data_IF_724737569792
#
_entry.id   IF_724737569792
#
_cell.length_a   1.000
_cell.length_b   1.000
_cell.length_c   1.000
_cell.angle_alpha   90.00
_cell.angle_beta   90.00
_cell.angle_gamma   90.00
#
_symmetry.space_group_name_H-M   'P 1'
#
loop_
_entity.id
_entity.type
_entity.pdbx_description
1 polymer ?
#
# COMPACT_ATOMS: atom_id res chain seq x y z
N UNK A 1 -1.09 29.27 -51.35
CA UNK A 1 -1.13 28.04 -51.76
C UNK A 1 -0.42 26.66 -51.55
N UNK A 2 -1.17 26.09 -50.49
CA UNK A 2 -1.94 25.73 -49.41
C UNK A 2 -2.10 24.05 -49.69
N UNK A 3 -2.02 23.36 -48.34
CA UNK A 3 -1.94 22.33 -47.30
C UNK A 3 -0.95 21.09 -48.12
N UNK A 4 -0.38 20.27 -47.68
CA UNK A 4 -1.46 19.49 -46.27
C UNK A 4 -0.50 19.66 -44.70
N UNK A 5 -1.04 19.66 -44.00
CA UNK A 5 -1.42 19.32 -42.27
C UNK A 5 -2.00 18.13 -42.58
N UNK A 6 -1.33 17.25 -42.16
CA UNK A 6 -2.03 15.94 -41.56
C UNK A 6 -2.00 16.08 -40.32
N UNK A 7 -3.78 15.96 -39.98
CA UNK A 7 -4.69 16.41 -38.83
C UNK A 7 -4.01 14.95 -37.62
N UNK A 8 -3.38 15.50 -36.74
CA UNK A 8 -3.88 14.65 -35.31
C UNK A 8 -5.14 14.26 -34.86
N UNK A 9 -6.11 13.25 -35.19
CA UNK A 9 -7.46 13.42 -34.34
C UNK A 9 -6.89 12.86 -32.98
N UNK A 10 -7.14 13.70 -32.17
CA UNK A 10 -7.42 14.03 -31.00
C UNK A 10 -8.13 12.33 -29.78
N UNK A 11 -8.73 11.69 -30.96
CA UNK A 11 -9.60 10.75 -30.14
C UNK A 11 -9.32 9.55 -29.63
N UNK A 12 -7.81 8.93 -30.01
CA UNK A 12 -7.50 7.70 -29.17
C UNK A 12 -6.58 7.69 -28.35
N UNK A 13 -6.04 8.49 -27.25
CA UNK A 13 -5.51 8.41 -26.54
C UNK A 13 -6.63 7.77 -25.64
N UNK A 14 -6.02 6.50 -25.22
CA UNK A 14 -6.88 5.61 -24.70
C UNK A 14 -5.70 6.17 -23.16
N UNK A 15 -6.23 7.02 -22.14
CA UNK A 15 -6.10 7.00 -20.89
C UNK A 15 -6.10 5.93 -19.94
N UNK A 16 -4.68 5.22 -20.15
CA UNK A 16 -4.50 3.94 -19.26
C UNK A 16 -4.41 4.68 -17.26
N UNK A 17 -5.28 4.18 -16.59
CA UNK A 17 -5.51 4.56 -15.46
C UNK A 17 -3.71 4.20 -15.27
N UNK A 18 -3.02 5.28 -14.91
CA UNK A 18 -1.72 5.10 -14.65
C UNK A 18 -1.08 5.00 -13.15
N UNK A 19 -0.20 4.21 -13.39
CA UNK A 19 0.26 4.24 -11.44
C UNK A 19 0.59 5.30 -10.75
N UNK A 20 -0.40 5.78 -9.69
CA UNK A 20 0.28 7.05 -9.80
C UNK A 20 0.49 6.56 -7.93
N UNK A 21 1.37 7.12 -7.72
CA UNK A 21 1.75 7.49 -5.73
C UNK A 21 0.53 7.90 -5.03
N UNK A 22 0.16 8.24 -4.35
CA UNK A 22 -0.73 8.51 -3.39
C UNK A 22 -1.53 9.91 -3.83
N UNK A 23 -2.72 10.08 -3.29
CA UNK A 23 -3.09 11.91 -3.66
C UNK A 23 -2.18 12.82 -2.46
N UNK A 24 -0.93 13.07 -3.35
CA UNK A 24 -0.38 14.17 -2.70
C UNK A 24 -1.01 15.57 -1.91
N UNK A 25 -0.11 15.98 -1.40
CA UNK A 25 -0.38 17.31 -0.49
C UNK A 25 -0.99 17.00 0.79
N UNK A 26 -1.18 18.16 1.18
CA UNK A 26 -1.59 18.61 2.84
C UNK A 26 -3.29 18.56 2.96
N UNK A 27 -3.73 18.73 2.32
CA UNK A 27 -5.11 18.95 1.98
C UNK A 27 -5.96 17.98 2.44
N UNK A 28 -7.39 18.05 2.70
CA UNK A 28 -8.47 17.14 3.11
C UNK A 28 -8.65 16.00 2.35
N UNK A 29 -8.52 16.11 1.19
CA UNK A 29 -8.50 14.54 0.54
C UNK A 29 -7.16 14.04 0.21
N UNK A 30 -5.79 14.71 0.89
CA UNK A 30 -4.54 14.34 0.43
C UNK A 30 -4.83 12.61 1.29
N UNK A 31 -3.61 11.98 1.16
CA UNK A 31 -3.52 10.75 1.99
C UNK A 31 -3.03 11.21 3.23
N UNK A 32 -2.02 12.35 3.11
CA UNK A 32 -1.39 12.51 4.28
C UNK A 32 -2.54 12.51 5.57
N UNK A 33 -3.29 13.12 5.03
CA UNK A 33 -4.72 13.35 6.58
C UNK A 33 -5.69 12.15 6.57
N UNK A 34 -5.60 10.93 5.77
CA UNK A 34 -6.67 10.31 5.58
C UNK A 34 -6.18 8.57 5.17
N UNK A 35 -4.57 8.27 6.24
CA UNK A 35 -4.23 7.56 5.91
C UNK A 35 -3.81 6.34 8.02
N UNK A 36 -4.99 7.57 8.67
CA UNK A 36 -4.75 7.03 9.65
C UNK A 36 -5.01 5.57 10.31
N UNK A 37 -5.85 4.50 9.41
CA UNK A 37 -6.02 2.75 9.25
C UNK A 37 -4.55 2.43 9.15
N UNK A 38 -4.05 2.75 7.65
CA UNK A 38 -2.53 2.20 7.73
C UNK A 38 -1.66 2.51 8.85
N UNK A 39 -1.53 3.85 9.37
CA UNK A 39 -0.91 4.19 10.90
C UNK A 39 -1.14 3.12 12.16
N UNK A 40 -2.34 2.96 12.50
CA UNK A 40 -3.08 2.14 13.50
C UNK A 40 -2.36 0.78 13.20
N UNK A 41 -2.64 -0.12 12.04
CA UNK A 41 -2.18 -1.23 11.74
C UNK A 41 -0.51 -1.40 11.30
N UNK A 42 0.11 -0.29 11.46
CA UNK A 42 1.37 -0.56 11.32
C UNK A 42 2.13 -0.09 12.54
N UNK A 43 1.60 0.45 13.53
CA UNK A 43 1.86 0.89 15.02
C UNK A 43 1.49 -0.73 16.01
N UNK A 44 0.88 -1.19 15.35
CA UNK A 44 -0.03 -2.75 16.13
C UNK A 44 0.86 -3.69 15.85
N UNK A 45 1.88 -3.46 15.15
CA UNK A 45 3.01 -4.56 14.44
C UNK A 45 4.55 -4.19 14.43
N UNK A 46 4.79 -3.19 14.58
CA UNK A 46 5.89 -2.37 14.82
C UNK A 46 6.82 -2.87 15.93
N UNK A 47 6.01 -3.12 16.89
CA UNK A 47 7.11 -3.70 18.18
C UNK A 47 7.45 -5.34 17.78
N UNK A 48 6.90 -6.00 17.17
CA UNK A 48 7.45 -7.31 16.79
C UNK A 48 8.54 -6.90 15.91
N UNK A 49 8.67 -5.96 15.32
CA UNK A 49 9.88 -6.11 14.77
C UNK A 49 11.32 -5.81 15.70
N UNK A 50 10.43 -4.67 16.67
CA UNK A 50 11.74 -4.39 17.72
C UNK A 50 12.46 -5.74 18.36
N UNK A 51 11.62 -6.66 18.64
CA UNK A 51 11.71 -7.92 18.84
C UNK A 51 13.31 -8.55 18.51
N UNK A 52 13.05 -8.59 16.83
CA UNK A 52 14.01 -9.34 16.01
C UNK A 52 15.06 -8.21 15.53
N UNK A 53 15.06 -6.53 16.03
CA UNK A 53 15.94 -5.83 15.89
C UNK A 53 17.30 -6.54 17.28
N UNK A 54 16.69 -6.61 18.28
CA UNK A 54 17.39 -7.05 19.27
C UNK A 54 18.13 -8.21 19.26
N UNK A 55 18.03 -8.86 18.01
CA UNK A 55 18.90 -10.11 18.00
C UNK A 55 19.52 -10.13 16.57
N UNK A 56 19.41 -8.86 15.75
CA UNK A 56 20.72 -8.37 14.85
C UNK A 56 21.95 -8.52 14.82
N UNK A 57 22.81 -8.74 14.21
CA UNK A 57 24.21 -8.46 14.44
C UNK A 57 24.62 -6.96 14.14
N UNK A 58 24.81 -5.88 14.79
CA UNK A 58 25.32 -4.74 14.75
C UNK A 58 26.36 -4.25 13.57
N UNK A 59 26.43 -3.51 12.81
CA UNK A 59 27.39 -3.23 11.89
C UNK A 59 28.73 -2.50 12.95
N UNK A 60 29.86 -2.30 12.56
CA UNK A 60 30.77 -1.82 13.33
C UNK A 60 30.88 -0.34 13.19
N UNK A 61 31.38 0.17 14.28
CA UNK A 61 31.12 1.65 14.75
C UNK A 61 30.75 2.73 13.40
N UNK A 62 32.09 2.44 12.64
CA UNK A 62 32.33 3.30 11.37
C UNK A 62 31.77 3.09 10.02
N UNK A 63 30.37 2.66 10.34
CA UNK A 63 29.28 1.82 9.30
C UNK A 63 28.29 2.75 9.63
N UNK A 64 27.61 3.09 8.59
CA UNK A 64 26.42 3.71 8.24
C UNK A 64 25.47 3.32 8.42
N UNK A 65 23.94 2.91 9.69
CA UNK A 65 23.08 2.05 9.85
C UNK A 65 21.75 2.48 8.51
N UNK A 66 21.94 1.33 7.13
CA UNK A 66 20.82 2.46 6.06
C UNK A 66 19.19 1.25 6.67
N UNK A 67 18.24 2.15 6.75
CA UNK A 67 17.33 1.66 7.03
C UNK A 67 16.64 2.35 5.10
N UNK A 68 15.49 1.91 4.57
CA UNK A 68 14.90 2.10 3.56
C UNK A 68 13.37 1.72 4.07
N UNK A 69 12.27 2.41 3.59
CA UNK A 69 11.18 2.47 3.35
C UNK A 69 10.58 2.77 1.86
N UNK A 70 9.97 1.22 1.53
CA UNK A 70 9.41 0.83 0.39
C UNK A 70 8.18 1.14 0.41
N UNK A 71 7.60 2.24 -0.72
CA UNK A 71 6.59 2.83 -0.91
C UNK A 71 6.19 3.39 0.06
N UNK A 72 6.93 4.54 0.48
CA UNK A 72 6.70 5.57 1.74
C UNK A 72 5.44 6.64 1.29
N UNK A 73 4.93 6.62 0.28
CA UNK A 73 4.12 7.77 0.30
C UNK A 73 4.48 9.12 0.68
N UNK A 74 3.91 9.93 0.74
CA UNK A 74 4.04 11.35 0.97
C UNK A 74 3.81 12.14 2.62
N UNK A 75 3.02 10.98 2.92
CA UNK A 75 2.03 11.57 4.56
C UNK A 75 3.57 11.41 5.61
N UNK A 76 2.82 11.59 6.77
CA UNK A 76 3.43 11.48 7.73
C UNK A 76 3.69 10.04 8.88
N UNK A 77 3.01 9.06 8.31
CA UNK A 77 3.29 7.88 8.60
C UNK A 77 4.93 7.04 8.20
N UNK A 78 4.89 6.97 7.47
CA UNK A 78 6.47 6.80 6.80
C UNK A 78 7.62 7.64 7.72
N UNK A 79 7.60 8.81 8.16
CA UNK A 79 8.27 9.37 9.23
C UNK A 79 8.31 8.99 10.43
N UNK A 80 7.20 8.73 11.06
CA UNK A 80 6.77 7.76 12.85
C UNK A 80 7.05 6.50 12.49
N UNK A 81 7.19 5.99 11.72
CA UNK A 81 7.74 4.77 11.25
C UNK A 81 9.30 4.08 11.28
N UNK A 82 9.63 5.15 10.73
CA UNK A 82 11.35 5.03 10.68
C UNK A 82 11.93 5.43 11.85
N UNK A 83 11.11 6.53 12.42
CA UNK A 83 12.01 7.09 13.58
C UNK A 83 11.36 6.00 14.73
N UNK A 84 10.78 5.66 14.96
CA UNK A 84 10.35 4.28 15.99
C UNK A 84 11.27 3.32 15.85
N UNK A 85 11.83 2.65 13.92
CA UNK A 85 12.52 1.75 14.27
C UNK A 85 14.36 2.38 14.67
N UNK A 86 14.53 3.43 14.16
CA UNK A 86 15.87 4.59 14.57
C UNK A 86 15.96 4.18 16.57
N UNK A 87 14.49 4.86 16.97
CA UNK A 87 15.21 4.66 18.24
C UNK A 87 14.82 3.25 18.83
N UNK A 88 14.45 1.98 18.41
CA UNK A 88 15.13 1.04 18.84
C UNK A 88 16.07 0.42 18.27
N UNK A 89 16.84 1.09 17.25
CA UNK A 89 18.10 0.54 16.76
C UNK A 89 18.99 0.94 17.33
N UNK A 90 19.15 2.61 18.11
CA UNK A 90 19.98 3.27 18.83
C UNK A 90 19.92 2.75 20.27
N UNK A 91 18.81 1.94 20.92
CA UNK A 91 19.01 1.41 22.43
C UNK A 91 19.51 0.27 22.07
N UNK A 92 19.44 -0.49 21.01
CA UNK A 92 20.03 -1.47 20.88
C UNK A 92 21.61 -1.61 21.03
N UNK A 93 21.78 -0.61 20.16
CA UNK A 93 23.25 -0.30 19.70
C UNK A 93 24.32 0.47 21.90
N UNK A 94 23.16 0.95 21.84
CA UNK A 94 23.72 1.20 23.55
C UNK A 94 23.43 0.07 24.58
N UNK A 95 22.67 -0.69 24.30
CA UNK A 95 22.79 -1.97 24.90
C UNK A 95 23.84 -2.72 24.66
N UNK A 96 24.08 -2.69 23.47
CA UNK A 96 25.60 -3.66 23.55
C UNK A 96 27.07 -3.00 23.45
N UNK A 97 27.00 -1.77 24.54
CA UNK A 97 28.09 -0.91 24.92
C UNK A 97 28.93 -1.32 23.36
N UNK A 98 28.81 -0.90 22.56
CA UNK A 98 29.50 -0.44 21.37
C UNK A 98 30.02 0.76 21.53
N UNK A 99 31.14 1.14 21.55
CA UNK A 99 31.80 2.72 21.72
C UNK A 99 31.28 3.88 21.12
N UNK A 100 29.98 4.50 21.35
CA UNK A 100 29.38 5.05 20.30
C UNK A 100 28.59 6.15 21.25
N UNK A 101 29.36 7.32 21.52
CA UNK A 101 28.98 8.48 22.81
C UNK A 101 27.38 8.86 21.87
N UNK A 102 26.93 8.45 21.11
CA UNK A 102 25.97 9.20 20.07
C UNK A 102 24.63 8.14 19.53
N UNK A 103 25.57 6.55 19.13
CA UNK A 103 24.73 5.63 18.65
C UNK A 103 25.53 5.69 16.98
N UNK A 104 25.03 5.23 16.03
CA UNK A 104 25.50 4.70 14.75
C UNK A 104 24.97 5.76 13.89
N UNK A 105 25.78 6.49 12.80
CA UNK A 105 25.37 6.95 11.92
C UNK A 105 24.20 6.53 11.00
N UNK A 106 22.93 7.06 10.66
CA UNK A 106 21.88 6.82 10.31
C UNK A 106 21.27 7.32 9.29
N UNK A 107 21.29 6.78 8.07
CA UNK A 107 20.68 7.23 7.01
C UNK A 107 19.50 6.47 6.70
N UNK A 108 18.51 7.17 6.25
CA UNK A 108 17.18 6.66 5.84
C UNK A 108 16.70 7.29 4.19
N UNK A 109 16.58 6.06 3.56
CA UNK A 109 15.71 6.36 2.30
C UNK A 109 14.41 6.42 2.10
N UNK A 110 13.67 7.06 1.46
CA UNK A 110 11.99 7.03 0.92
C UNK A 110 12.07 6.76 -0.13
N UNK A 111 11.57 5.74 -0.19
CA UNK A 111 11.17 5.35 -1.32
C UNK A 111 9.78 5.20 -2.21
N UNK A 112 9.58 5.73 -3.09
CA UNK A 112 8.48 5.49 -3.79
C UNK A 112 8.03 5.44 -5.46
N UNK A 113 7.37 6.02 -6.24
CA UNK A 113 7.10 6.27 -7.28
C UNK A 113 7.60 7.62 -8.28
N UNK A 114 7.97 7.90 -9.41
CA UNK A 114 8.14 8.81 -9.62
C UNK A 114 7.70 9.97 -9.10
N UNK A 115 5.97 9.74 -9.33
CA UNK A 115 5.26 10.28 -9.75
C UNK A 115 4.62 10.94 -8.04
N UNK A 116 4.75 10.06 -6.63
CA UNK A 116 4.54 10.41 -5.03
C UNK A 116 5.59 11.92 -5.17
N UNK A 117 4.68 12.59 -4.19
CA UNK A 117 4.89 13.86 -3.34
C UNK A 117 5.99 13.65 -2.92
N UNK A 118 7.40 13.63 -3.60
CA UNK A 118 8.48 13.97 -2.65
C UNK A 118 8.39 15.42 -1.89
N UNK A 119 8.22 16.35 -2.47
CA UNK A 119 8.17 17.45 -2.01
C UNK A 119 7.27 18.01 -0.74
N UNK A 120 5.98 17.23 -0.60
CA UNK A 120 5.16 17.35 0.88
C UNK A 120 5.88 16.39 2.07
N UNK A 121 6.63 15.48 1.37
CA UNK A 121 7.56 14.39 2.39
C UNK A 121 8.41 15.15 3.09
N UNK A 122 9.16 15.97 2.30
CA UNK A 122 10.72 16.50 2.57
C UNK A 122 9.72 18.04 3.29
N UNK A 123 8.63 18.57 3.10
CA UNK A 123 7.98 19.66 4.52
C UNK A 123 7.87 19.07 5.54
N UNK A 124 6.98 17.69 5.51
CA UNK A 124 6.85 17.20 6.81
C UNK A 124 8.11 16.99 7.28
N UNK A 125 8.94 16.54 6.94
CA UNK A 125 10.88 15.49 7.74
C UNK A 125 11.26 16.86 8.46
N UNK A 126 10.97 18.08 7.39
CA UNK A 126 11.46 19.31 8.20
C UNK A 126 10.29 20.53 9.21
N UNK A 127 9.37 20.05 8.89
CA UNK A 127 8.62 20.78 9.55
C UNK A 127 8.39 20.18 11.46
N UNK A 128 8.74 18.69 11.87
CA UNK A 128 8.85 18.55 12.46
C UNK A 128 8.93 19.41 14.17
N UNK A 129 8.27 19.39 15.40
CA UNK A 129 9.02 20.14 16.37
C UNK A 129 10.14 19.44 16.72
N UNK A 130 11.26 20.39 16.55
CA UNK A 130 12.55 20.51 17.44
C UNK A 130 12.63 20.88 18.36
N UNK A 131 13.15 20.08 19.31
CA UNK A 131 13.41 20.54 20.90
C UNK A 131 14.18 21.46 20.92
N UNK A 132 14.70 22.23 22.08
CA UNK A 132 15.99 22.68 22.10
C UNK A 132 17.59 22.62 22.00
N UNK A 133 17.07 21.40 22.39
CA UNK A 133 17.86 20.67 22.70
C UNK A 133 18.31 19.48 21.48
N UNK A 134 17.30 18.94 20.49
CA UNK A 134 17.65 18.68 18.98
C UNK A 134 17.63 19.54 17.87
N UNK A 135 18.62 20.31 18.08
CA UNK A 135 19.40 21.17 16.78
C UNK A 135 19.79 20.40 15.60
N UNK A 136 19.66 19.26 15.69
CA UNK A 136 20.49 18.34 14.41
C UNK A 136 19.71 17.75 14.35
N UNK A 137 19.31 17.38 12.52
CA UNK A 137 18.99 16.06 11.83
C UNK A 137 19.17 14.31 12.93
N UNK A 138 17.79 14.27 13.31
CA UNK A 138 18.40 12.95 14.11
C UNK A 138 18.80 11.87 13.02
N UNK A 139 18.81 12.02 11.52
CA UNK A 139 19.23 10.87 10.42
C UNK A 139 19.09 11.75 8.85
N UNK A 140 20.41 10.91 8.37
CA UNK A 140 20.35 11.59 6.83
C UNK A 140 18.85 10.93 5.95
N UNK A 141 18.64 11.47 5.31
CA UNK A 141 17.34 11.46 4.65
C UNK A 141 17.71 11.71 3.11
N UNK A 142 17.47 10.72 2.49
CA UNK A 142 17.42 10.37 0.95
C UNK A 142 15.89 10.38 -0.05
N UNK A 143 15.26 11.02 -1.61
CA UNK A 143 13.95 10.99 -1.54
C UNK A 143 15.02 9.28 -2.93
N UNK A 144 13.90 8.27 -3.23
CA UNK A 144 14.58 7.04 -3.86
C UNK A 144 13.14 7.52 -5.05
N UNK A 145 13.66 8.25 -6.35
CA UNK A 145 11.64 7.47 -6.96
C UNK A 145 12.58 6.70 -7.86
N UNK A 146 11.61 5.34 -7.75
CA UNK A 146 11.53 4.17 -8.78
C UNK A 146 10.51 3.28 -8.18
N UNK A 147 10.40 2.01 -8.80
CA UNK A 147 9.38 0.46 -8.42
C UNK A 147 10.22 -0.17 -7.63
N UNK A 148 9.62 -0.52 -6.31
CA UNK A 148 10.00 -1.44 -5.82
C UNK A 148 10.23 -2.89 -5.92
N UNK A 149 9.66 -2.76 -7.38
CA UNK A 149 9.92 -4.43 -8.18
C UNK A 149 11.18 -4.39 -8.80
N UNK A 150 12.27 -3.17 -8.83
CA UNK A 150 13.36 -3.12 -9.38
C UNK A 150 14.45 -2.83 -8.23
N UNK A 151 15.72 -2.79 -8.85
CA UNK A 151 16.88 -2.77 -7.72
C UNK A 151 16.58 -1.59 -7.86
N UNK A 152 16.91 -0.93 -6.31
CA UNK A 152 17.10 0.76 -6.34
C UNK A 152 18.56 0.69 -5.31
N UNK A 153 18.99 -0.47 -4.63
CA UNK A 153 20.02 -0.23 -3.88
C UNK A 153 21.02 -1.13 -4.31
N UNK A 154 22.46 -0.46 -4.24
CA UNK A 154 24.18 -1.73 -4.28
C UNK A 154 23.52 -2.89 -3.70
N UNK A 155 24.81 -3.64 -3.72
CA UNK A 155 24.93 -5.17 -3.17
C UNK A 155 24.87 -5.04 -1.47
N UNK A 156 24.04 -5.69 -0.72
CA UNK A 156 24.00 -5.41 0.39
C UNK A 156 24.62 -4.17 1.20
N UNK A 157 24.24 -3.29 0.88
CA UNK A 157 24.10 -2.00 1.62
C UNK A 157 22.86 -1.88 2.54
N UNK A 158 21.54 -2.43 2.64
CA UNK A 158 20.29 -2.16 3.82
C UNK A 158 20.37 -3.13 4.59
N UNK A 159 20.07 -2.12 5.65
CA UNK A 159 20.11 -3.15 7.11
C UNK A 159 18.98 -3.56 7.42
N UNK A 160 17.98 -2.90 7.09
CA UNK A 160 16.09 -2.92 7.60
C UNK A 160 16.12 -2.36 6.39
N UNK A 161 14.76 -2.90 5.50
CA UNK A 161 14.12 -2.98 4.70
C UNK A 161 12.20 -2.75 5.28
N UNK A 162 11.65 -1.87 4.93
CA UNK A 162 9.94 -1.69 5.75
C UNK A 162 8.85 -1.50 4.49
N UNK A 163 7.98 -2.51 4.26
CA UNK A 163 7.11 -2.32 3.11
C UNK A 163 5.56 -1.92 4.18
N UNK A 164 5.30 -0.98 4.01
CA UNK A 164 3.70 -1.25 4.83
C UNK A 164 2.76 -0.90 3.87
N UNK A 165 1.57 -1.66 3.74
CA UNK A 165 0.73 -1.57 2.78
C UNK A 165 0.83 -0.86 1.28
N UNK A 166 1.94 -1.41 0.79
CA UNK A 166 2.25 -1.16 -0.52
C UNK A 166 2.35 -2.29 -1.55
N UNK A 167 2.61 -3.55 -1.22
CA UNK A 167 3.06 -4.71 -2.11
C UNK A 167 1.32 -5.29 -3.01
N UNK A 168 0.56 -4.67 -1.97
CA UNK A 168 -0.90 -5.37 -2.97
C UNK A 168 -1.26 -4.31 -4.04
N UNK A 169 -0.52 -2.93 -3.82
CA UNK A 169 -0.32 -2.56 -5.52
C UNK A 169 0.49 -3.44 -6.76
N UNK A 170 0.06 -3.88 -7.64
CA UNK A 170 0.64 -4.63 -8.85
C UNK A 170 1.45 -3.41 -9.67
N UNK A 171 2.53 -4.19 -10.43
CA UNK A 171 3.24 -3.26 -11.29
C UNK A 171 2.52 -3.04 -12.52
N UNK A 172 1.83 -3.82 -13.08
CA UNK A 172 0.49 -3.78 -13.89
C UNK A 172 -0.97 -3.82 -13.92
N UNK A 173 -1.44 -3.33 -14.84
CA UNK A 173 -2.92 -4.46 -14.85
C UNK A 173 -2.30 -5.22 -16.21
N UNK A 174 -2.86 -7.01 -15.58
CA UNK A 174 -2.84 -7.65 -16.51
C UNK A 174 -3.03 -7.24 -18.00
N UNK A 175 -2.76 -7.67 -18.99
CA UNK A 175 -3.21 -6.88 -20.44
C UNK A 175 -4.28 -7.99 -20.95
N UNK A 176 -4.60 -9.23 -20.57
CA UNK A 176 -5.43 -9.85 -20.87
C UNK A 176 -6.82 -9.69 -20.60
N UNK A 177 -6.48 -8.62 -19.27
CA UNK A 177 -8.48 -8.18 -18.89
C UNK A 177 -8.90 -7.10 -19.01
N UNK A 178 -8.30 -6.36 -19.94
CA UNK A 178 -8.86 -5.56 -21.45
C UNK A 178 -9.03 -5.86 -22.46
N UNK A 179 -8.33 -6.99 -22.85
CA UNK A 179 -8.76 -7.56 -24.06
C UNK A 179 -10.17 -8.53 -24.01
N UNK A 180 -10.74 -7.93 -25.07
CA UNK A 180 -12.60 -8.48 -25.13
C UNK A 180 -12.40 -9.61 -25.79
N UNK A 181 -11.44 -10.40 -26.23
CA UNK A 181 -11.13 -11.59 -26.62
C UNK A 181 -10.51 -12.46 -25.46
N UNK A 182 -9.95 -12.17 -25.19
CA UNK A 182 -9.75 -12.95 -23.52
C UNK A 182 -10.91 -13.77 -22.54
N UNK A 183 -10.65 -14.65 -22.11
CA UNK A 183 -11.29 -15.39 -21.52
C UNK A 183 -11.72 -14.34 -20.19
N UNK A 184 -10.17 -13.91 -19.91
CA UNK A 184 -9.91 -12.76 -18.18
C UNK A 184 -10.24 -11.81 -18.53
N UNK A 185 -10.84 -11.37 -19.76
CA UNK A 185 -11.93 -9.84 -20.03
C UNK A 185 -12.73 -9.50 -18.92
N UNK A 186 -12.27 -8.19 -18.18
CA UNK A 186 -13.07 -8.03 -16.61
C UNK A 186 -14.21 -7.36 -17.75
N UNK A 187 -14.78 -6.82 -18.77
CA UNK A 187 -15.57 -5.65 -19.01
C UNK A 187 -16.74 -6.03 -18.44
N UNK A 188 -17.69 -5.24 -17.53
CA UNK A 188 -18.83 -5.57 -16.44
C UNK A 188 -18.16 -5.06 -15.01
N UNK A 189 -17.06 -5.31 -14.67
CA UNK A 189 -16.47 -5.15 -13.51
C UNK A 189 -15.22 -4.44 -13.23
N UNK A 190 -14.88 -3.74 -12.25
CA UNK A 190 -13.49 -2.83 -11.90
C UNK A 190 -12.67 -3.56 -10.85
N UNK A 191 -13.21 -4.44 -9.90
CA UNK A 191 -12.73 -5.34 -8.58
C UNK A 191 -12.61 -6.70 -9.38
N UNK A 192 -12.25 -7.87 -8.67
CA UNK A 192 -11.45 -8.84 -9.37
C UNK A 192 -12.43 -10.02 -8.07
N UNK A 193 -13.49 -9.26 -7.64
CA UNK A 193 -14.51 -10.70 -6.65
C UNK A 193 -15.24 -10.67 -7.40
N UNK A 194 -16.13 -10.13 -8.20
CA UNK A 194 -16.94 -10.21 -9.15
C UNK A 194 -16.84 -11.11 -10.63
N UNK A 195 -15.32 -11.06 -10.92
CA UNK A 195 -14.83 -11.06 -12.01
C UNK A 195 -14.68 -12.83 -12.13
N UNK A 196 -14.49 -13.54 -13.56
CA UNK A 196 -14.10 -14.63 -13.41
C UNK A 196 -13.26 -15.42 -12.77
N UNK A 197 -13.03 -16.59 -12.68
CA UNK A 197 -11.30 -17.31 -12.67
C UNK A 197 -10.55 -16.90 -13.64
N UNK A 198 -11.01 -16.76 -14.70
CA UNK A 198 -9.30 -16.62 -15.51
C UNK A 198 -9.17 -15.50 -15.36
N UNK A 199 -9.76 -13.88 -15.14
CA UNK A 199 -9.37 -12.73 -14.70
C UNK A 199 -8.54 -12.82 -13.22
N UNK A 200 -9.25 -13.59 -12.24
CA UNK A 200 -8.74 -13.70 -11.03
C UNK A 200 -6.80 -14.10 -11.01
N UNK A 201 -7.18 -15.22 -12.01
CA UNK A 201 -6.06 -16.37 -12.19
C UNK A 201 -5.00 -15.04 -13.00
N UNK A 202 -5.48 -14.15 -13.91
CA UNK A 202 -4.56 -13.31 -14.72
C UNK A 202 -4.00 -11.93 -13.87
N UNK A 203 -4.77 -11.62 -12.45
CA UNK A 203 -4.14 -10.68 -11.45
C UNK A 203 -3.19 -12.05 -10.50
N UNK A 204 -3.35 -12.65 -10.23
CA UNK A 204 -2.83 -13.84 -9.72
C UNK A 204 -1.15 -14.21 -9.54
N UNK A 205 -1.26 -14.27 -10.95
CA UNK A 205 -0.17 -14.46 -11.70
C UNK A 205 0.81 -13.16 -11.98
N UNK A 206 0.41 -12.08 -12.54
CA UNK A 206 0.94 -10.81 -11.90
C UNK A 206 1.28 -10.53 -10.33
N UNK A 207 0.75 -10.70 -9.79
CA UNK A 207 1.29 -10.54 -8.03
C UNK A 207 2.02 -11.24 -7.70
N UNK A 208 2.39 -12.55 -8.05
CA UNK A 208 3.53 -13.32 -8.05
C UNK A 208 4.67 -12.90 -8.53
N UNK A 209 4.59 -12.42 -10.20
CA UNK A 209 5.52 -12.35 -10.65
C UNK A 209 6.26 -10.85 -9.67
N UNK A 210 5.63 -9.73 -9.31
CA UNK A 210 5.60 -8.95 -8.72
C UNK A 210 6.53 -8.89 -7.27
N UNK A 211 6.00 -10.41 -6.78
CA UNK A 211 6.68 -10.43 -5.08
C UNK A 211 7.55 -11.47 -5.60
N UNK A 212 8.10 -12.31 -6.56
CA UNK A 212 9.35 -12.56 -6.86
C UNK A 212 10.33 -11.52 -7.25
N UNK A 213 10.08 -10.89 -8.41
CA UNK A 213 10.86 -9.66 -8.44
C UNK A 213 11.19 -9.03 -6.87
N UNK A 214 10.33 -8.75 -5.94
CA UNK A 214 10.64 -7.49 -5.11
C UNK A 214 11.26 -8.43 -3.84
N UNK A 215 10.91 -9.77 -3.96
CA UNK A 215 11.95 -10.94 -3.12
C UNK A 215 13.59 -10.89 -3.70
N UNK A 216 13.53 -11.10 -4.79
CA UNK A 216 14.99 -11.04 -5.51
C UNK A 216 15.98 -9.73 -5.43
N UNK A 217 15.20 -8.48 -5.54
CA UNK A 217 15.69 -7.08 -5.16
C UNK A 217 15.91 -6.90 -4.13
N UNK A 218 15.24 -7.37 -3.21
CA UNK A 218 15.37 -7.01 -1.73
C UNK A 218 16.49 -8.01 -1.20
N UNK A 219 16.97 -9.32 -1.69
CA UNK A 219 17.96 -10.54 -1.38
C UNK A 219 19.19 -9.68 -2.25
N UNK A 220 19.60 -9.14 -3.19
CA UNK A 220 20.40 -8.49 -3.45
C UNK A 220 21.42 -7.24 -2.48
N UNK A 221 19.81 -6.77 -2.17
CA UNK A 221 19.99 -5.18 -1.52
C UNK A 221 20.54 -5.72 0.07
N UNK A 222 19.61 -6.01 0.49
CA UNK A 222 20.09 -6.43 2.07
C UNK A 222 21.08 -7.43 2.37
N UNK A 223 21.86 -6.51 3.34
CA UNK A 223 22.94 -7.11 4.01
C UNK A 223 22.96 -8.17 4.73
N UNK A 224 23.68 -9.84 4.79
CA UNK A 224 23.71 -10.45 5.14
C UNK A 224 23.40 -10.20 7.06
N UNK A 225 22.27 -10.96 7.89
CA UNK A 225 21.61 -10.53 8.77
C UNK A 225 20.69 -9.04 9.23
N UNK A 226 20.54 -8.70 7.93
CA UNK A 226 19.67 -7.77 7.43
C UNK A 226 18.19 -8.03 7.94
N UNK A 227 17.25 -7.21 8.09
CA UNK A 227 15.78 -7.17 7.81
C UNK A 227 14.64 -6.62 7.18
N UNK A 228 13.86 -7.48 7.01
CA UNK A 228 12.67 -7.10 5.81
C UNK A 228 11.22 -7.24 6.53
N UNK A 229 10.84 -6.28 6.69
CA UNK A 229 9.66 -6.32 7.42
C UNK A 229 8.32 -5.61 6.18
N UNK A 230 7.40 -6.85 6.04
CA UNK A 230 6.04 -6.24 5.48
C UNK A 230 5.23 -6.41 5.53
N UNK A 231 4.15 -5.46 5.53
CA UNK A 231 2.70 -5.63 5.80
C UNK A 231 2.13 -5.50 4.97
N UNK A 232 0.92 -6.10 4.07
CA UNK A 232 0.31 -5.97 2.88
C UNK A 232 -0.98 -6.87 2.72
N UNK A 233 -2.06 -6.65 2.52
CA UNK A 233 -2.81 -7.15 2.21
C UNK A 233 -3.45 -8.68 1.85
N UNK A 234 -3.98 -8.98 2.15
CA UNK A 234 -3.92 -10.55 1.88
C UNK A 234 -5.89 -11.18 1.33
N UNK A 235 -6.11 -12.19 0.95
CA UNK A 235 -7.63 -12.92 1.00
C UNK A 235 -6.81 -14.27 1.42
N UNK A 236 -7.38 -14.43 2.82
CA UNK A 236 -6.71 -15.92 3.28
C UNK A 236 -7.68 -17.13 2.50
N UNK A 237 -8.60 -16.99 1.39
CA UNK A 237 -9.28 -17.61 0.96
C UNK A 237 -9.60 -17.35 -0.47
N UNK A 238 -10.63 -17.88 -0.69
CA UNK A 238 -10.99 -17.46 -2.53
C UNK A 238 -12.11 -16.78 -1.82
N UNK A 239 -13.01 -16.84 -0.71
CA UNK A 239 -13.92 -16.51 -0.44
C UNK A 239 -14.13 -15.33 0.50
N UNK A 240 -12.67 -15.16 1.61
CA UNK A 240 -12.71 -14.03 2.40
C UNK A 240 -11.83 -13.23 2.06
N UNK A 241 -11.69 -11.96 2.06
CA UNK A 241 -10.81 -11.07 2.29
C UNK A 241 -10.70 -10.19 0.86
N UNK A 242 -12.21 -9.14 0.88
CA UNK A 242 -11.79 -7.60 0.23
C UNK A 242 -13.57 -7.62 -0.20
N UNK A 243 -14.72 -8.51 0.27
CA UNK A 243 -15.50 -8.45 -0.50
C UNK A 243 -16.81 -7.41 -0.66
N UNK A 244 -16.90 -6.90 0.96
CA UNK A 244 -18.13 -5.93 0.73
C UNK A 244 -17.73 -4.43 0.06
N UNK A 245 -16.26 -3.80 0.32
CA UNK A 245 -15.52 -3.11 -0.05
C UNK A 245 -15.82 -2.87 -1.93
N UNK A 246 -15.54 -4.06 -2.06
CA UNK A 246 -14.92 -4.09 -4.14
C UNK A 246 -16.64 -4.27 -4.23
N UNK A 247 -17.48 -4.76 -3.90
CA UNK A 247 -18.80 -4.95 -4.36
C UNK A 247 -19.54 -3.63 -4.20
N UNK A 248 -19.25 -2.97 -3.15
CA UNK A 248 -19.71 -1.19 -2.83
C UNK A 248 -19.29 -0.42 -4.39
N UNK A 249 -17.56 -0.68 -4.22
CA UNK A 249 -16.82 -0.09 -5.40
C UNK A 249 -18.04 -0.01 -7.26
N UNK A 250 -17.75 -1.29 -7.15
CA UNK A 250 -18.44 -2.21 -8.49
C UNK A 250 -20.05 -1.93 -8.53
N UNK A 251 -20.94 -1.89 -7.60
CA UNK A 251 -21.98 -1.14 -7.40
C UNK A 251 -22.41 0.19 -7.77
N UNK A 252 -21.37 0.81 -7.34
CA UNK A 252 -21.26 2.81 -7.68
C UNK A 252 -21.40 2.72 -9.18
N UNK A 253 -19.72 2.18 -9.44
CA UNK A 253 -19.75 2.05 -11.04
C UNK A 253 -21.00 1.28 -12.25
N UNK A 254 -21.48 0.63 -11.68
CA UNK A 254 -22.57 0.40 -12.32
C UNK A 254 -23.94 1.60 -12.09
N UNK A 255 -23.55 2.17 -11.13
CA UNK A 255 -24.58 3.69 -10.77
C UNK A 255 -24.52 4.78 -11.78
N UNK A 256 -22.91 4.63 -11.79
CA UNK A 256 -22.70 5.77 -12.90
C UNK A 256 -22.63 5.62 -13.92
N UNK A 257 -22.42 4.29 -14.51
CA UNK A 257 -22.61 3.99 -16.27
C UNK A 257 -24.49 4.13 -16.28
N UNK A 258 -25.45 3.40 -15.34
CA UNK A 258 -26.46 3.54 -15.67
C UNK A 258 -27.05 4.97 -15.84
N UNK A 259 -26.59 5.50 -15.03
CA UNK A 259 -26.96 7.20 -14.58
C UNK A 259 -26.45 8.17 -15.77
N UNK A 260 -25.67 7.23 -16.57
CA UNK A 260 -25.05 8.26 -17.84
C UNK A 260 -23.91 9.54 -17.23
N UNK A 261 -23.66 8.75 -16.43
CA UNK A 261 -22.11 9.92 -15.34
C UNK A 261 -21.25 9.19 -16.52
N UNK A 262 -21.17 8.26 -16.56
CA UNK A 262 -19.59 7.63 -16.91
C UNK A 262 -20.36 6.96 -18.24
N UNK A 263 -19.66 6.88 -19.47
CA UNK A 263 -20.14 5.73 -20.66
C UNK A 263 -19.38 4.06 -20.13
N UNK A 264 -20.25 3.48 -20.58
CA UNK A 264 -20.49 1.97 -20.31
C UNK A 264 -18.81 1.65 -20.35
N UNK A 265 -17.93 2.13 -21.53
CA UNK A 265 -16.48 1.83 -22.34
C UNK A 265 -15.22 1.91 -20.83
N UNK A 266 -16.22 3.55 -20.23
CA UNK A 266 -14.82 3.77 -19.35
C UNK A 266 -14.63 3.03 -18.44
N UNK A 267 -16.00 2.54 -17.92
CA UNK A 267 -15.64 1.07 -16.65
C UNK A 267 -15.38 0.28 -17.10
N UNK A 268 -16.12 -0.56 -18.24
CA UNK A 268 -15.15 -1.54 -18.84
C UNK A 268 -13.42 -1.67 -19.30
N UNK A 269 -12.90 -0.37 -19.32
CA UNK A 269 -11.60 -0.57 -19.77
C UNK A 269 -10.90 -0.28 -18.10
N UNK A 270 -11.56 0.14 -17.34
CA UNK A 270 -11.02 0.79 -15.90
C UNK A 270 -11.22 -1.11 -14.71
N UNK A 271 -9.66 -1.07 -14.59
CA UNK A 271 -9.26 -1.98 -13.37
C UNK A 271 -8.48 -1.96 -12.83
N UNK A 272 -8.51 -1.96 -11.34
CA UNK A 272 -8.01 -1.67 -9.87
C UNK A 272 -6.43 -2.35 -10.27
N UNK A 273 -5.31 -1.58 -10.42
CA UNK A 273 -4.12 -2.60 -10.28
C UNK A 273 -3.72 -2.99 -8.79
N UNK A 274 -4.76 -3.08 -8.47
CA UNK A 274 -4.81 -4.03 -6.95
C UNK A 274 -4.78 -5.56 -6.90
N UNK A 275 -4.29 -6.26 -5.90
CA UNK A 275 -4.48 -7.62 -5.77
C UNK A 275 -4.05 -8.12 -3.99
N UNK A 276 -4.70 -8.44 -3.38
CA UNK A 276 -4.65 -8.93 -1.99
C UNK A 276 -3.90 -10.42 -2.62
N UNK A 277 -2.87 -10.66 -1.46
CA UNK A 277 -2.44 -12.11 -2.45
C UNK A 277 -3.14 -12.95 -1.32
N UNK A 278 -2.90 -14.47 -1.83
CA UNK A 278 -3.20 -15.81 -1.52
C UNK A 278 -1.81 -16.05 -0.44
N UNK A 279 -2.11 -16.54 0.86
CA UNK A 279 -1.09 -16.63 1.77
C UNK A 279 -0.29 -17.93 0.64
N UNK A 280 -0.99 -19.22 0.49
CA UNK A 280 -0.50 -20.33 -0.19
C UNK A 280 0.60 -19.66 -1.21
N UNK A 281 0.09 -18.82 -1.98
CA UNK A 281 1.36 -18.20 -3.60
C UNK A 281 2.48 -17.58 -2.74
N UNK A 282 1.73 -16.69 -1.57
CA UNK A 282 2.94 -16.19 -0.89
C UNK A 282 4.11 -17.08 0.01
N UNK A 283 3.74 -18.12 0.58
CA UNK A 283 4.77 -19.18 1.43
C UNK A 283 4.99 -20.03 0.22
N UNK A 284 4.23 -20.78 -0.82
CA UNK A 284 5.32 -21.52 -1.57
C UNK A 284 6.27 -20.40 -2.52
N UNK A 285 6.23 -19.16 -2.47
CA UNK A 285 7.23 -17.90 -3.32
C UNK A 285 8.50 -17.81 -2.04
N UNK A 286 8.81 -17.93 -0.59
CA UNK A 286 9.05 -17.72 0.57
C UNK A 286 9.68 -18.88 0.32
N UNK A 287 9.13 -20.37 0.09
CA UNK A 287 10.26 -21.59 0.43
C UNK A 287 11.19 -21.38 -0.63
N UNK A 288 11.03 -20.81 -1.86
CA UNK A 288 11.84 -20.58 -3.05
C UNK A 288 13.37 -19.96 -2.58
N UNK A 289 12.81 -18.77 -1.65
CA UNK A 289 13.73 -18.43 -1.36
C UNK A 289 14.13 -18.72 0.12
N UNK A 290 13.99 -19.73 0.59
CA UNK A 290 14.68 -20.52 1.94
C UNK A 290 16.24 -20.30 2.31
N UNK A 291 16.50 -20.25 0.82
CA UNK A 291 18.37 -20.28 1.22
C UNK A 291 19.19 -19.32 1.10
N UNK A 292 18.10 -17.94 1.28
CA UNK A 292 18.55 -16.79 1.14
C UNK A 292 17.60 -15.84 2.13
N UNK A 293 16.13 -15.86 2.61
CA UNK A 293 15.80 -15.65 3.81
C UNK A 293 15.58 -16.62 4.83
N UNK A 294 15.39 -16.27 6.13
CA UNK A 294 14.87 -16.79 6.82
C UNK A 294 13.33 -16.01 7.61
N UNK A 295 12.42 -17.00 7.89
CA UNK A 295 11.16 -16.54 8.19
C UNK A 295 11.45 -16.38 9.70
N UNK A 296 11.59 -14.91 9.99
CA UNK A 296 11.55 -14.94 11.62
C UNK A 296 10.06 -14.73 11.89
N UNK A 297 9.20 -14.16 11.15
CA UNK A 297 8.13 -14.16 11.67
C UNK A 297 6.87 -14.11 10.73
N UNK A 298 5.44 -14.54 10.74
CA UNK A 298 4.33 -14.73 10.32
C UNK A 298 3.16 -14.57 10.62
N UNK A 299 2.37 -13.89 10.56
CA UNK A 299 0.73 -13.19 11.47
C UNK A 299 0.38 -13.08 10.29
N UNK A 300 -1.20 -13.60 10.40
CA UNK A 300 -2.26 -13.09 9.72
C UNK A 300 -3.23 -12.24 11.16
N UNK A 301 -3.69 -10.77 10.49
CA UNK A 301 -4.40 -10.64 11.02
C UNK A 301 -5.90 -10.06 10.43
N UNK A 302 -6.95 -10.58 10.93
CA UNK A 302 -8.62 -9.78 10.00
C UNK A 302 -8.98 -8.95 10.97
N UNK A 303 -9.36 -7.60 10.10
CA UNK A 303 -10.20 -6.46 10.60
C UNK A 303 -11.59 -7.13 10.30
N UNK A 304 -12.84 -6.37 11.65
CA UNK A 304 -14.20 -7.02 11.20
C UNK A 304 -14.36 -5.45 11.09
N UNK A 305 -16.15 -5.42 10.67
CA UNK A 305 -16.69 -4.01 10.76
C UNK A 305 -17.22 -3.83 11.93
N UNK A 306 -17.26 -4.73 13.03
CA UNK A 306 -17.28 -4.54 14.42
C UNK A 306 -16.10 -3.43 14.82
N UNK A 307 -15.15 -3.94 14.33
CA UNK A 307 -13.60 -3.27 14.91
C UNK A 307 -13.46 -1.76 14.33
N UNK A 308 -13.81 -1.29 13.11
CA UNK A 308 -14.15 -0.17 12.20
C UNK A 308 -14.99 0.41 13.66
N UNK A 309 -16.31 0.06 13.71
CA UNK A 309 -17.75 0.50 14.51
C UNK A 309 -17.06 0.83 16.03
N UNK A 310 -16.24 -0.19 16.23
CA UNK A 310 -16.10 0.66 17.75
C UNK A 310 -14.98 1.77 18.18
N UNK A 311 -14.25 1.69 16.82
CA UNK A 311 -13.47 3.19 16.78
C UNK A 311 -15.16 4.88 16.04
N UNK A 312 -15.79 4.01 15.24
CA UNK A 312 -16.73 5.04 14.84
C UNK A 312 -17.84 4.59 14.84
N UNK A 313 -18.84 4.89 16.59
CA UNK A 313 -20.07 4.92 16.18
C UNK A 313 -20.92 4.91 15.58
N UNK A 314 -21.19 5.53 15.00
CA UNK A 314 -22.15 6.10 14.03
C UNK A 314 -21.54 5.16 12.52
N UNK A 315 -22.17 4.51 12.09
CA UNK A 315 -21.73 3.40 10.86
C UNK A 315 -21.90 4.76 9.00
N UNK A 316 -22.28 6.10 9.76
CA UNK A 316 -21.79 6.97 8.56
C UNK A 316 -20.49 7.42 8.63
N UNK A 317 -19.94 8.00 9.91
CA UNK A 317 -18.70 8.43 10.35
C UNK A 317 -17.72 7.28 9.65
N UNK A 318 -17.84 5.73 10.01
CA UNK A 318 -17.03 4.61 9.70
C UNK A 318 -17.00 4.80 7.79
N UNK A 319 -18.15 4.98 7.58
CA UNK A 319 -18.29 4.89 5.47
C UNK A 319 -17.39 5.68 4.99
N UNK A 320 -17.51 7.01 5.77
CA UNK A 320 -17.03 8.81 5.35
C UNK A 320 -14.76 8.45 6.04
N UNK A 321 -14.72 7.49 7.38
CA UNK A 321 -13.24 7.23 6.86
C UNK A 321 -12.95 6.74 6.11
N UNK A 322 -13.65 5.37 5.96
CA UNK A 322 -12.83 4.46 4.95
C UNK A 322 -13.24 5.20 3.69
N UNK A 323 -13.75 5.52 3.02
CA UNK A 323 -14.09 6.31 2.01
C UNK A 323 -13.39 7.32 1.38
N UNK A 324 -12.95 7.97 2.54
CA UNK A 324 -11.41 9.48 2.46
C UNK A 324 -10.35 8.29 2.78
N UNK A 325 -10.14 7.44 3.41
CA UNK A 325 -8.63 6.58 2.75
C UNK A 325 -8.54 6.03 1.73
N UNK A 326 -9.93 5.41 0.91
CA UNK A 326 -10.19 5.24 -0.24
C UNK A 326 -9.75 6.42 -1.02
N UNK A 327 -10.07 7.66 -0.89
CA UNK A 327 -10.03 9.01 -1.84
C UNK A 327 -8.04 9.31 -1.49
N UNK A 328 -7.99 9.05 -0.67
CA UNK A 328 -6.76 9.22 -0.19
C UNK A 328 -5.42 8.01 -0.89
N UNK A 329 -6.46 6.79 -1.49
CA UNK A 329 -5.33 6.58 -2.16
C UNK A 329 -5.47 6.72 -3.65
N UNK A 330 -6.48 6.83 -4.33
CA UNK A 330 -7.22 6.60 -5.83
C UNK A 330 -7.64 8.14 -6.00
N UNK A 331 -7.63 9.37 -5.31
CA UNK A 331 -8.39 10.15 -5.98
C UNK A 331 -8.40 10.89 -7.22
N UNK A 332 -7.10 11.07 -6.96
CA UNK A 332 -6.04 11.64 -8.22
C UNK A 332 -6.23 11.41 -9.36
N UNK A 333 -5.91 9.62 -9.40
CA UNK A 333 -5.82 8.90 -10.88
C UNK A 333 -7.28 8.73 -11.17
N UNK A 334 -8.45 8.07 -10.51
CA UNK A 334 -9.89 8.43 -10.94
C UNK A 334 -10.30 9.98 -11.76
N UNK A 335 -9.80 10.64 -10.57
CA UNK A 335 -9.99 12.89 -11.55
C UNK A 335 -9.55 12.46 -13.19
N UNK A 336 -7.86 12.20 -13.40
CA UNK A 336 -7.27 11.55 -14.57
C UNK A 336 -7.94 10.90 -15.24
N UNK A 337 -8.96 10.37 -14.96
CA UNK A 337 -9.51 8.72 -15.98
C UNK A 337 -11.12 8.91 -16.03
N UNK A 338 -11.56 9.55 -15.31
CA UNK A 338 -12.87 10.01 -15.25
C UNK A 338 -13.24 11.29 -15.06
N UNK A 339 -12.47 12.12 -15.05
CA UNK A 339 -12.78 13.71 -14.59
C UNK A 339 -12.93 13.92 -13.21
N UNK A 340 -12.92 15.44 -12.77
CA UNK A 340 -13.21 15.84 -11.64
C UNK A 340 -14.69 16.02 -11.70
N UNK A 341 -15.61 15.92 -11.88
CA UNK A 341 -16.82 15.70 -12.01
C UNK A 341 -17.34 14.40 -11.77
N UNK A 342 -17.61 13.70 -12.52
CA UNK A 342 -17.57 12.38 -12.07
C UNK A 342 -16.66 11.73 -10.75
N UNK A 343 -15.18 11.99 -10.53
CA UNK A 343 -14.88 11.41 -9.19
C UNK A 343 -15.75 12.23 -8.68
N UNK A 344 -16.13 13.30 -8.09
CA UNK A 344 -16.74 13.86 -6.84
C UNK A 344 -17.90 13.14 -7.00
N UNK A 345 -19.11 12.50 -7.67
CA UNK A 345 -20.10 11.60 -7.87
C UNK A 345 -19.90 10.30 -7.09
N UNK A 346 -18.96 9.73 -7.99
CA UNK A 346 -18.16 8.43 -6.82
C UNK A 346 -18.25 8.26 -5.75
N UNK A 347 -17.15 9.01 -5.34
CA UNK A 347 -16.97 9.22 -4.17
C UNK A 347 -17.96 9.72 -2.81
N UNK A 348 -18.88 10.80 -3.61
CA UNK A 348 -20.11 10.88 -2.78
C UNK A 348 -21.28 9.79 -2.58
N UNK A 349 -21.29 8.57 -3.93
CA UNK A 349 -21.91 7.59 -4.21
C UNK A 349 -21.63 6.46 -2.78
N UNK A 350 -20.21 6.19 -3.34
CA UNK A 350 -19.66 5.47 -2.43
C UNK A 350 -19.77 5.78 -0.66
N UNK A 351 -19.41 6.77 -0.35
CA UNK A 351 -19.70 7.11 0.92
C UNK A 351 -21.28 6.65 1.33
N UNK A 352 -22.04 7.22 0.81
CA UNK A 352 -23.47 6.74 0.76
C UNK A 352 -23.77 5.70 0.43
N UNK A 353 -23.33 4.90 -0.15
CA UNK A 353 -23.58 3.37 -0.13
C UNK A 353 -22.93 2.59 0.93
N UNK A 354 -22.09 2.67 1.19
CA UNK A 354 -21.02 2.09 2.34
C UNK A 354 -21.58 2.34 3.65
N UNK A 355 -22.24 3.27 3.86
CA UNK A 355 -22.88 3.79 4.93
C UNK A 355 -24.55 3.24 5.54
N UNK A 356 -24.92 3.32 4.09
CA UNK A 356 -26.30 1.90 4.38
C UNK A 356 -25.76 0.83 4.26
N UNK A 357 -24.65 0.15 3.95
CA UNK A 357 -24.60 -1.14 4.27
C UNK A 357 -23.91 -1.38 5.40
N UNK A 358 -23.09 -0.34 6.26
CA UNK A 358 -22.42 -0.60 7.32
C UNK A 358 -23.51 -0.45 8.43
N UNK A 359 -24.61 0.53 8.46
CA UNK A 359 -25.80 0.44 9.39
C UNK A 359 -26.44 -0.89 8.85
N UNK A 360 -26.83 -1.74 8.20
CA UNK A 360 -27.47 -2.74 7.88
C UNK A 360 -26.59 -3.87 8.46
N UNK A 361 -25.32 -4.35 8.49
CA UNK A 361 -24.82 -5.06 9.14
C UNK A 361 -24.51 -5.00 10.39
N UNK A 362 -24.31 -3.99 10.97
CA UNK A 362 -24.32 -3.17 12.16
C UNK A 362 -25.73 -4.28 12.67
N UNK A 363 -26.89 -3.55 12.12
CA UNK A 363 -28.21 -4.16 12.87
C UNK A 363 -28.05 -5.98 12.78
N UNK A 364 -27.60 -6.28 12.06
CA UNK A 364 -27.10 -8.24 11.98
C UNK A 364 -26.78 -8.11 12.77
N UNK A 365 -25.80 -8.53 12.42
CA UNK A 365 -24.96 -8.53 13.98
C UNK A 365 -24.62 -8.71 15.30
N UNK A 366 -25.50 -7.30 15.36
CA UNK A 366 -26.18 -6.95 17.08
C UNK A 366 -27.28 -7.43 17.50
N UNK A 367 -28.19 -8.06 16.89
CA UNK A 367 -29.49 -8.22 17.02
C UNK A 367 -29.06 -9.72 17.06
N UNK A 368 -28.45 -10.91 15.92
CA UNK A 368 -28.35 -12.08 16.15
C UNK A 368 -27.14 -12.72 16.57
N UNK A 369 -26.05 -12.09 17.04
CA UNK A 369 -24.95 -12.42 17.22
C UNK A 369 -24.13 -12.76 16.33
N UNK A 370 -24.55 -12.88 14.99
CA UNK A 370 -23.45 -13.39 13.67
C UNK A 370 -22.29 -12.54 14.33
N UNK A 371 -21.30 -13.52 13.37
CA UNK A 371 -20.08 -12.81 12.74
C UNK A 371 -20.17 -11.38 12.17
N UNK A 372 -19.24 -10.33 12.40
CA UNK A 372 -19.24 -9.13 11.97
C UNK A 372 -18.65 -9.50 10.53
N UNK A 373 -19.02 -8.59 9.57
CA UNK A 373 -18.21 -8.89 8.17
C UNK A 373 -16.53 -8.60 8.25
N UNK A 374 -16.15 -9.47 7.31
CA UNK A 374 -14.83 -8.76 7.39
C UNK A 374 -14.59 -7.84 6.62
N UNK A 375 -13.47 -6.85 6.60
CA UNK A 375 -13.64 -5.93 6.26
C UNK A 375 -12.21 -5.89 5.18
N UNK A 376 -11.15 -6.19 6.08
CA UNK A 376 -9.79 -6.47 4.90
C UNK A 376 -9.03 -8.13 5.98
N UNK A 377 -8.01 -8.86 5.32
CA UNK A 377 -6.70 -8.95 6.30
C UNK A 377 -5.95 -8.77 5.74
N UNK A 378 -4.19 -8.37 6.59
CA UNK A 378 -3.26 -8.62 6.07
C UNK A 378 -2.11 -9.39 7.17
N UNK A 379 -1.28 -9.59 6.27
CA UNK A 379 -0.33 -10.27 6.78
C UNK A 379 1.01 -9.30 7.04
N UNK A 380 1.83 -10.07 8.07
CA UNK A 380 3.08 -9.18 8.48
C UNK A 380 3.95 -10.30 8.59
N UNK A 381 4.82 -9.83 7.59
CA UNK A 381 6.08 -10.97 7.54
C UNK A 381 7.16 -9.85 8.00
N UNK A 382 7.88 -10.93 8.38
CA UNK A 382 9.72 -10.50 8.98
C UNK A 382 10.76 -11.26 8.17
N UNK A 383 11.59 -11.12 7.70
CA UNK A 383 12.49 -11.98 7.17
C UNK A 383 13.60 -11.40 7.04
N UNK A 384 14.64 -12.48 7.74
CA UNK A 384 16.02 -12.28 7.97
C UNK A 384 17.02 -12.49 7.03
N UNK A 385 17.65 -11.35 5.90
CA UNK A 385 18.95 -11.79 4.86
C UNK A 385 19.80 -13.49 5.66
N UNK A 386 19.95 -14.42 5.40
CA UNK A 386 21.76 -15.32 6.06
C UNK A 386 22.45 -14.71 5.78
#
# INVERSE_FOLDING_TARGET
>A
MGQDTTSSDPSTGKLDFMFSGMTGGDGENSYAQNSTWQARMVAMTLPKLFEDIKSMSLTDRDQVFRIADLGCSSGPNTIRNVEAVIEQVRARYKEAEVDTSSGPEIQVYFQDLPNTDFNTLIKFLFSQPRSDEEKVQKYMSAAVPGSFYDRLFPKSTINIALSTFALHWLSEIPAAVRDKASPAYNGGNTQIKRSSLATKEAFAEQAKRDLDRFLAARAHEIGPGGLLFMIFLIRPDEQSGTTLVEDCEDDVWDSLVREGTVPVQLRDDFNNPFYARNMDDVNTLLESYGSVFEVQRRDISTIFLKDLLRVYLDPREAARAKTNAHRGATFKAMEAYIGESATRIYFQKFEEALGEIYAREKVIFERDGSESPELLSFTLLILRRK
#
